data_IF_523462530518
#
_entry.id   IF_523462530518
#
_cell.length_a   1.000
_cell.length_b   1.000
_cell.length_c   1.000
_cell.angle_alpha   90.00
_cell.angle_beta   90.00
_cell.angle_gamma   90.00
#
_symmetry.space_group_name_H-M   'P 1'
#
loop_
_entity.id
_entity.type
_entity.pdbx_description
1 polymer ?
#
# COMPACT_ATOMS: atom_id res chain seq x y z
N UNK A 1 -10.41 -20.16 11.22
CA UNK A 1 -10.10 -20.08 9.79
C UNK A 1 -8.90 -19.72 9.21
N UNK A 2 -8.12 -20.03 8.91
CA UNK A 2 -7.07 -19.63 7.78
C UNK A 2 -7.42 -18.60 7.11
N UNK A 3 -7.23 -16.97 7.01
CA UNK A 3 -7.70 -16.15 6.56
C UNK A 3 -6.20 -15.25 5.97
N UNK A 4 -6.58 -14.98 4.41
CA UNK A 4 -5.68 -14.58 3.61
C UNK A 4 -5.86 -13.14 3.01
N UNK A 5 -4.76 -12.16 3.69
CA UNK A 5 -4.59 -10.84 3.21
C UNK A 5 -3.71 -10.66 2.26
N UNK A 6 -4.90 -9.88 1.25
CA UNK A 6 -4.10 -9.32 0.12
C UNK A 6 -3.44 -7.61 0.70
N UNK A 7 -2.16 -7.50 0.35
CA UNK A 7 -1.79 -5.76 0.46
C UNK A 7 -1.53 -5.15 -1.15
N UNK A 8 -1.70 -4.23 -1.43
CA UNK A 8 -1.59 -3.49 -2.82
C UNK A 8 -1.32 -2.35 -2.13
N UNK A 9 0.40 -2.29 -2.72
CA UNK A 9 1.32 -0.94 -2.98
C UNK A 9 1.17 -0.24 -3.89
N UNK A 10 0.83 1.35 -4.02
CA UNK A 10 0.20 2.20 -5.14
C UNK A 10 0.98 3.19 -4.91
N UNK A 11 1.68 3.45 -6.11
CA UNK A 11 2.79 4.71 -5.85
C UNK A 11 3.24 5.14 -7.52
N UNK A 12 3.50 6.40 -7.76
CA UNK A 12 4.46 6.99 -8.92
C UNK A 12 4.75 7.95 -8.13
N UNK A 13 6.45 8.05 -8.82
CA UNK A 13 7.27 9.15 -8.82
C UNK A 13 6.89 10.47 -8.61
N UNK A 14 7.25 11.66 -7.78
CA UNK A 14 6.73 13.05 -8.30
C UNK A 14 6.34 12.97 -9.92
N UNK A 15 6.30 14.08 -10.53
CA UNK A 15 6.60 13.92 -12.15
C UNK A 15 6.59 15.84 -11.96
N UNK A 16 5.99 16.57 -11.11
CA UNK A 16 5.46 17.71 -10.89
C UNK A 16 7.13 18.65 -11.00
N UNK A 17 6.95 19.42 -12.07
CA UNK A 17 8.33 20.61 -11.61
C UNK A 17 8.35 21.12 -11.00
N UNK A 18 9.27 21.32 -9.94
CA UNK A 18 9.70 21.78 -8.78
C UNK A 18 9.26 23.40 -8.51
N UNK A 19 9.39 23.61 -9.72
CA UNK A 19 9.57 25.55 -10.11
C UNK A 19 7.94 25.95 -10.37
N UNK A 20 7.56 24.65 -11.20
CA UNK A 20 6.29 25.50 -11.98
C UNK A 20 5.14 24.85 -10.99
N UNK A 21 5.44 23.56 -10.38
CA UNK A 21 4.06 22.86 -9.94
C UNK A 21 3.64 22.33 -10.78
N UNK A 22 3.46 21.82 -12.11
CA UNK A 22 2.80 21.37 -12.89
C UNK A 22 3.97 20.16 -13.16
N UNK A 23 3.04 19.25 -13.90
CA UNK A 23 3.47 17.82 -14.64
C UNK A 23 3.57 18.64 -16.30
N UNK A 24 4.75 18.09 -16.60
CA UNK A 24 5.03 18.35 -18.23
C UNK A 24 4.96 17.68 -19.15
N UNK A 25 4.26 17.40 -20.08
CA UNK A 25 3.87 16.16 -21.48
C UNK A 25 4.93 15.09 -21.40
N UNK A 26 4.71 13.92 -20.99
CA UNK A 26 5.77 12.82 -21.48
C UNK A 26 5.53 12.16 -22.35
N UNK A 27 5.87 12.37 -23.37
CA UNK A 27 5.72 11.37 -24.77
C UNK A 27 5.67 10.39 -25.15
N UNK A 28 6.46 9.19 -24.06
CA UNK A 28 6.39 8.12 -23.41
C UNK A 28 5.40 7.50 -22.86
N UNK A 29 4.37 8.23 -22.31
CA UNK A 29 2.95 8.60 -22.22
C UNK A 29 1.51 8.23 -22.86
N UNK A 30 1.88 8.26 -24.02
CA UNK A 30 0.83 8.62 -25.25
C UNK A 30 0.00 7.52 -25.29
N UNK A 31 -1.31 7.71 -25.50
CA UNK A 31 -2.16 8.91 -25.85
C UNK A 31 -2.55 10.10 -25.01
N UNK A 32 -1.61 9.67 -23.59
CA UNK A 32 -2.25 10.36 -22.42
C UNK A 32 -1.12 11.49 -22.28
N UNK A 33 -1.37 12.75 -21.22
CA UNK A 33 -0.23 13.84 -20.88
C UNK A 33 0.72 13.05 -20.55
N UNK A 34 0.40 12.41 -19.32
CA UNK A 34 1.68 11.85 -18.82
C UNK A 34 1.47 10.30 -17.99
N UNK A 35 2.38 10.05 -17.31
CA UNK A 35 2.35 8.70 -17.01
C UNK A 35 1.32 8.35 -15.61
N UNK A 36 0.98 9.76 -15.01
CA UNK A 36 0.36 9.80 -13.62
C UNK A 36 -1.50 9.65 -14.12
N UNK A 37 -1.56 10.09 -15.14
CA UNK A 37 -3.25 10.01 -16.37
C UNK A 37 -2.87 8.20 -16.74
N UNK A 38 -1.80 8.08 -16.87
CA UNK A 38 -2.32 6.84 -18.07
C UNK A 38 -2.54 5.97 -17.25
N UNK A 39 -1.51 5.59 -15.75
CA UNK A 39 -1.46 4.65 -14.68
C UNK A 39 -2.85 4.62 -13.94
N UNK A 40 -3.26 6.10 -13.16
CA UNK A 40 -4.67 6.56 -13.25
C UNK A 40 -6.00 5.72 -14.31
N UNK A 41 -5.69 5.86 -15.13
CA UNK A 41 -6.43 5.45 -16.34
C UNK A 41 -7.10 3.82 -16.40
N UNK A 42 -5.38 3.45 -16.34
CA UNK A 42 -5.70 1.93 -16.78
C UNK A 42 -5.50 1.09 -15.34
N UNK A 43 -4.85 1.58 -14.11
CA UNK A 43 -5.20 0.85 -12.90
C UNK A 43 -5.87 1.59 -12.16
N UNK A 44 -5.44 2.53 -12.13
CA UNK A 44 -6.58 3.24 -10.31
C UNK A 44 -7.98 3.06 -10.31
N UNK A 45 -8.09 4.00 -11.44
CA UNK A 45 -9.78 3.45 -11.82
C UNK A 45 -10.16 2.74 -12.02
N UNK A 46 -9.49 1.31 -12.30
CA UNK A 46 -10.43 0.08 -12.31
C UNK A 46 -9.77 -0.35 -10.81
N UNK A 47 -9.31 -0.48 -9.96
CA UNK A 47 -9.09 -1.03 -8.74
C UNK A 47 -10.71 -0.02 -8.27
N UNK A 48 -10.60 0.84 -8.17
CA UNK A 48 -12.11 1.60 -7.38
C UNK A 48 -13.46 1.48 -8.19
N UNK A 49 -13.43 1.11 -9.51
CA UNK A 49 -14.06 0.87 -10.41
C UNK A 49 -14.08 -0.84 -11.08
N UNK A 50 -13.77 -2.20 -10.12
CA UNK A 50 -13.88 -2.83 -10.65
C UNK A 50 -15.15 -3.56 -11.31
N UNK A 51 -15.04 -4.23 -12.74
CA UNK A 51 -16.08 -4.61 -13.24
C UNK A 51 -16.56 -6.06 -12.89
N UNK A 52 -17.41 -6.66 -12.59
CA UNK A 52 -17.60 -7.76 -11.77
C UNK A 52 -18.45 -8.05 -13.31
N UNK A 53 -18.46 -8.96 -13.80
CA UNK A 53 -19.19 -9.33 -15.39
C UNK A 53 -20.11 -11.06 -15.56
N UNK A 54 -21.56 -10.60 -15.70
CA UNK A 54 -21.54 -11.95 -15.34
C UNK A 54 -21.50 -12.84 -16.61
N UNK A 55 -22.45 -14.15 -16.44
CA UNK A 55 -21.84 -15.38 -18.01
C UNK A 55 -22.03 -14.74 -19.05
N UNK A 56 -23.17 -13.43 -19.01
CA UNK A 56 -23.36 -13.19 -20.63
C UNK A 56 -22.93 -12.00 -21.24
N UNK A 57 -21.24 -11.70 -20.17
CA UNK A 57 -20.66 -10.67 -20.43
C UNK A 57 -21.02 -8.70 -20.18
N UNK A 58 -22.65 -8.93 -19.72
CA UNK A 58 -23.10 -8.04 -18.84
C UNK A 58 -22.26 -7.25 -17.23
N UNK A 59 -22.19 -6.08 -17.07
CA UNK A 59 -21.44 -5.97 -15.71
C UNK A 59 -22.83 -6.50 -14.79
N UNK A 60 -22.57 -6.98 -14.26
CA UNK A 60 -23.50 -7.18 -12.99
C UNK A 60 -23.04 -6.20 -11.91
N UNK A 61 -22.07 -6.29 -11.46
CA UNK A 61 -21.46 -5.18 -9.85
C UNK A 61 -20.26 -4.62 -10.37
N UNK A 62 -20.31 -3.14 -10.19
CA UNK A 62 -19.21 -2.16 -9.78
C UNK A 62 -18.68 -2.86 -8.51
N UNK A 63 -17.73 -2.85 -7.78
CA UNK A 63 -16.63 -2.75 -7.15
C UNK A 63 -16.10 -2.12 -6.75
N UNK A 64 -15.59 -1.27 -5.31
CA UNK A 64 -14.43 -0.97 -5.04
C UNK A 64 -13.45 -2.04 -4.26
N UNK A 65 -12.32 -2.35 -5.01
CA UNK A 65 -11.62 -3.50 -4.55
C UNK A 65 -10.94 -3.06 -3.60
N UNK A 66 -10.73 -1.75 -2.96
CA UNK A 66 -9.73 -1.00 -1.92
C UNK A 66 -10.73 -1.85 -0.36
N UNK A 67 -11.81 -1.73 -0.93
CA UNK A 67 -12.86 -2.23 1.04
C UNK A 67 -12.24 -3.11 1.43
N UNK A 68 -11.76 -4.56 0.01
CA UNK A 68 -11.36 -5.82 0.37
C UNK A 68 -10.27 -5.94 0.45
N UNK A 69 -9.39 -5.64 0.15
CA UNK A 69 -7.59 -5.49 0.37
C UNK A 69 -7.19 -4.91 1.10
N UNK A 70 -6.07 -4.92 2.23
CA UNK A 70 -4.81 -4.10 2.89
C UNK A 70 -4.32 -2.55 1.22
N UNK A 71 -4.45 -1.29 1.85
CA UNK A 71 -3.44 -0.75 0.79
C UNK A 71 -2.66 0.52 1.07
N UNK A 72 -1.45 0.90 0.42
CA UNK A 72 -1.10 2.26 0.55
C UNK A 72 -1.39 2.77 -0.60
N UNK A 73 -1.35 4.13 -0.55
CA UNK A 73 -1.14 5.02 -2.01
C UNK A 73 0.34 5.86 -1.32
N UNK A 74 1.33 6.10 -2.31
CA UNK A 74 2.21 7.46 -2.19
C UNK A 74 1.31 8.82 -1.66
N UNK A 75 2.05 9.32 -1.01
CA UNK A 75 1.33 11.02 -0.11
C UNK A 75 1.67 11.68 -1.45
N UNK A 76 2.75 11.64 -2.20
CA UNK A 76 2.69 12.52 -3.55
C UNK A 76 1.84 12.36 -4.59
N UNK A 77 1.56 11.55 -4.97
CA UNK A 77 0.65 10.57 -5.55
C UNK A 77 -0.92 10.59 -5.34
N UNK A 78 -1.40 11.04 -4.31
CA UNK A 78 -2.68 11.35 -3.57
C UNK A 78 -2.90 12.83 -3.67
N UNK A 79 -1.88 13.66 -3.37
CA UNK A 79 -2.13 15.51 -3.98
C UNK A 79 -1.95 15.58 -5.50
N UNK A 80 -1.73 15.04 -6.11
CA UNK A 80 -1.52 14.84 -7.67
C UNK A 80 -3.32 13.98 -7.97
N UNK A 81 -3.44 13.12 -7.42
CA UNK A 81 -5.00 12.88 -7.71
C UNK A 81 -6.24 13.87 -7.30
N UNK A 82 -5.84 14.38 -6.25
CA UNK A 82 -6.71 15.30 -5.04
C UNK A 82 -7.10 16.48 -6.18
N UNK A 83 -6.14 17.00 -6.94
CA UNK A 83 -6.07 17.85 -8.50
C UNK A 83 -6.84 17.43 -9.22
N UNK A 84 -6.33 16.50 -9.73
CA UNK A 84 -6.56 16.10 -11.40
C UNK A 84 -7.42 14.54 -11.42
N UNK A 85 -7.99 13.80 -10.36
CA UNK A 85 -8.19 12.95 -10.80
C UNK A 85 -9.24 12.63 -9.38
N UNK A 86 -10.00 13.53 -8.71
CA UNK A 86 -10.90 13.60 -7.81
C UNK A 86 -11.81 12.53 -7.79
N UNK A 87 -12.33 12.11 -8.46
CA UNK A 87 -13.62 11.40 -8.52
C UNK A 87 -12.70 9.53 -8.02
N UNK A 88 -11.06 8.80 -8.42
CA UNK A 88 -10.53 8.26 -7.74
C UNK A 88 -10.16 8.28 -6.49
N UNK A 89 -9.59 9.55 -6.76
CA UNK A 89 -9.08 9.99 -4.81
C UNK A 89 -10.04 9.76 -3.86
N UNK A 90 -11.08 9.99 -4.25
CA UNK A 90 -12.72 9.99 -3.11
C UNK A 90 -12.76 8.87 -3.29
N UNK A 91 -13.05 8.20 -3.78
CA UNK A 91 -13.28 6.68 -4.01
C UNK A 91 -12.44 6.05 -3.45
N UNK A 92 -10.91 6.09 -3.15
CA UNK A 92 -10.08 5.99 -2.55
C UNK A 92 -10.13 5.86 -0.43
N UNK A 93 -10.50 6.83 -0.51
CA UNK A 93 -10.72 7.50 1.15
C UNK A 93 -12.08 6.57 1.10
N UNK A 94 -13.36 6.60 0.53
CA UNK A 94 -14.47 6.17 1.18
C UNK A 94 -13.90 4.36 1.13
N UNK A 95 -13.29 4.10 0.49
CA UNK A 95 -12.78 2.46 0.71
C UNK A 95 -12.34 2.48 1.96
N UNK A 96 -11.67 3.36 2.82
CA UNK A 96 -10.87 2.88 3.80
C UNK A 96 -12.38 3.55 5.33
N UNK A 97 -12.89 4.53 4.68
CA UNK A 97 -14.26 4.52 5.82
C UNK A 97 -14.58 3.62 5.47
N UNK A 98 -14.97 2.74 4.93
CA UNK A 98 -16.18 1.12 4.39
C UNK A 98 -15.43 0.22 5.22
N UNK A 99 -14.29 0.24 4.67
CA UNK A 99 -13.18 -0.74 5.83
C UNK A 99 -12.91 -0.45 7.33
N UNK A 100 -13.18 0.32 7.62
CA UNK A 100 -13.51 0.94 8.81
C UNK A 100 -14.64 0.51 9.70
N UNK A 101 -15.53 0.80 9.46
CA UNK A 101 -16.85 0.40 10.13
C UNK A 101 -16.91 -0.89 9.57
N UNK A 102 -16.61 -1.91 9.31
CA UNK A 102 -17.24 -3.12 9.01
C UNK A 102 -15.35 -3.87 10.04
N UNK A 103 -14.62 -3.15 9.95
CA UNK A 103 -13.59 -3.79 11.27
C UNK A 103 -13.22 -3.14 12.48
N UNK A 104 -14.29 -2.56 12.71
CA UNK A 104 -14.40 -1.86 14.51
C UNK A 104 -13.83 -0.85 14.17
N UNK A 105 -13.24 -0.31 13.18
CA UNK A 105 -12.00 1.34 13.34
C UNK A 105 -11.00 0.86 12.62
N UNK A 106 -10.55 0.14 12.46
CA UNK A 106 -9.41 -0.81 11.67
C UNK A 106 -9.68 -0.63 10.03
N UNK A 107 -9.08 0.33 9.63
CA UNK A 107 -9.46 0.58 8.10
C UNK A 107 -8.37 -0.41 7.45
N UNK A 108 -8.36 -0.20 6.09
CA UNK A 108 -7.86 -0.93 5.09
C UNK A 108 -6.58 -0.42 4.49
N UNK A 109 -6.28 1.15 4.63
CA UNK A 109 -5.59 1.57 3.95
C UNK A 109 -4.29 1.80 5.54
N UNK A 110 -2.66 1.51 5.07
CA UNK A 110 -1.92 1.62 5.93
C UNK A 110 -0.86 2.85 5.51
N UNK A 111 -0.26 3.67 6.13
CA UNK A 111 0.73 5.34 5.47
C UNK A 111 2.05 4.72 5.47
N UNK A 112 2.96 5.12 4.62
CA UNK A 112 4.05 5.43 4.05
C UNK A 112 4.96 6.76 4.36
N UNK A 113 6.42 6.59 4.40
CA UNK A 113 6.76 7.58 4.13
C UNK A 113 6.82 8.47 3.18
N UNK A 114 6.91 9.90 3.61
CA UNK A 114 6.08 11.12 2.62
C UNK A 114 6.91 11.19 0.96
N UNK A 115 8.03 11.00 0.60
CA UNK A 115 8.60 11.02 -0.45
C UNK A 115 9.04 9.35 -1.29
N UNK A 116 8.47 8.56 -0.31
CA UNK A 116 8.94 6.99 -1.16
C UNK A 116 10.68 7.03 -0.83
N UNK A 117 11.28 7.81 0.18
CA UNK A 117 13.01 7.35 0.57
C UNK A 117 12.91 6.18 1.35
N UNK A 118 14.41 5.48 0.60
CA UNK A 118 15.21 4.31 0.97
C UNK A 118 15.09 4.76 2.57
N UNK A 119 14.65 4.60 3.52
CA UNK A 119 14.85 5.02 5.00
C UNK A 119 16.26 4.29 5.69
N UNK A 120 16.37 3.24 5.28
CA UNK A 120 17.82 2.64 6.03
C UNK A 120 18.80 3.55 5.33
N UNK A 121 18.93 4.11 3.82
CA UNK A 121 20.10 4.81 3.38
C UNK A 121 19.94 6.56 3.72
N UNK A 122 18.69 7.31 4.86
CA UNK A 122 18.62 8.32 5.39
C UNK A 122 19.11 8.29 6.38
N UNK A 123 19.56 9.71 7.00
CA UNK A 123 19.85 9.94 8.72
C UNK A 123 18.56 9.78 9.47
N UNK A 124 19.36 9.17 10.50
CA UNK A 124 18.30 9.55 11.77
C UNK A 124 17.03 10.28 11.58
N UNK A 125 17.25 11.57 11.57
CA UNK A 125 16.81 13.31 11.44
C UNK A 125 15.79 12.88 10.35
N UNK A 126 16.21 12.42 9.02
CA UNK A 126 15.61 12.39 7.51
C UNK A 126 14.58 11.62 7.34
N UNK A 127 15.01 9.92 8.22
CA UNK A 127 13.90 8.77 8.78
C UNK A 127 12.56 9.57 9.87
N UNK A 128 12.85 9.96 10.67
CA UNK A 128 12.16 10.95 11.53
C UNK A 128 11.12 11.55 10.89
N UNK A 129 11.64 12.84 9.54
CA UNK A 129 10.73 13.36 9.24
C UNK A 129 9.86 13.16 8.24
N UNK A 130 10.54 11.80 7.42
CA UNK A 130 9.87 11.50 6.37
C UNK A 130 8.47 10.53 6.84
N UNK A 131 8.61 10.11 8.10
CA UNK A 131 7.46 9.09 9.30
C UNK A 131 6.67 10.12 9.71
N UNK A 132 6.91 11.05 10.31
CA UNK A 132 6.21 11.72 10.32
C UNK A 132 5.27 12.57 9.55
N UNK A 133 5.98 12.80 8.43
CA UNK A 133 4.99 14.43 7.24
C UNK A 133 4.20 12.94 6.80
N UNK A 134 4.95 11.36 6.67
CA UNK A 134 3.74 10.19 6.31
C UNK A 134 2.42 10.04 6.40
N UNK A 135 2.59 10.44 7.96
CA UNK A 135 1.55 9.99 9.14
C UNK A 135 0.33 11.45 9.62
N UNK A 136 1.25 12.93 9.01
CA UNK A 136 0.09 13.37 9.38
C UNK A 136 -0.31 13.67 7.72
N UNK A 137 0.35 13.30 6.28
CA UNK A 137 -0.90 13.20 5.54
C UNK A 137 -2.13 12.04 5.99
N UNK A 138 -1.23 11.09 6.24
CA UNK A 138 -2.03 10.19 6.85
C UNK A 138 -3.57 10.53 7.10
N UNK A 139 -3.27 11.31 8.20
CA UNK A 139 -4.31 11.95 9.44
C UNK A 139 -5.09 12.61 8.25
N UNK A 140 -4.66 13.69 7.87
CA UNK A 140 -5.28 14.75 7.17
C UNK A 140 -6.55 13.67 5.77
N UNK A 141 -5.86 12.95 5.51
CA UNK A 141 -6.76 12.22 4.32
C UNK A 141 -7.99 11.49 4.77
N UNK A 142 -7.17 10.21 6.16
CA UNK A 142 -7.88 9.42 6.41
C UNK A 142 -8.86 9.43 7.68
N UNK A 143 -8.06 10.85 8.46
CA UNK A 143 -9.26 11.14 9.26
C UNK A 143 -8.64 10.08 10.67
N UNK A 144 -7.86 9.78 10.52
CA UNK A 144 -7.52 8.04 11.74
C UNK A 144 -6.14 8.41 11.68
N UNK A 145 -5.42 8.10 13.33
CA UNK A 145 -4.31 7.32 13.15
C UNK A 145 -3.99 5.85 12.39
N UNK A 146 -2.61 5.74 11.60
CA UNK A 146 -2.20 4.28 11.03
C UNK A 146 -1.23 3.89 11.72
N UNK A 147 -2.00 2.41 11.61
CA UNK A 147 -1.42 1.48 12.70
C UNK A 147 -0.31 0.85 11.84
N UNK A 148 -0.37 0.87 10.67
CA UNK A 148 0.79 0.39 9.82
C UNK A 148 1.20 1.23 9.00
N UNK A 149 2.90 0.82 8.58
CA UNK A 149 3.29 1.37 7.72
C UNK A 149 4.01 0.88 6.08
N UNK A 150 3.84 1.04 5.20
CA UNK A 150 4.39 0.35 3.58
C UNK A 150 5.67 1.11 4.12
N UNK A 151 6.83 0.34 4.15
CA UNK A 151 8.37 0.78 3.92
C UNK A 151 8.77 0.79 2.29
N UNK A 152 9.34 1.88 1.56
CA UNK A 152 9.73 2.04 -0.19
C UNK A 152 10.39 0.69 -0.29
N UNK A 153 10.13 -0.41 -1.24
CA UNK A 153 11.36 -1.20 -1.44
C UNK A 153 11.30 -2.49 -0.61
N UNK A 154 10.26 -2.24 0.54
CA UNK A 154 10.31 -3.08 2.09
C UNK A 154 11.55 -2.96 2.65
N UNK A 155 12.63 -2.00 2.30
CA UNK A 155 13.89 -1.88 2.76
C UNK A 155 13.85 -1.45 4.50
N UNK A 156 14.39 -2.40 4.98
CA UNK A 156 14.09 -2.29 6.93
C UNK A 156 15.90 -2.51 6.78
N UNK A 157 15.85 -1.30 8.06
CA UNK A 157 16.99 -1.78 9.24
C UNK A 157 16.75 -1.56 10.94
N UNK A 158 17.16 -1.85 11.72
CA UNK A 158 16.48 -1.83 13.33
C UNK A 158 16.58 -0.37 13.78
N UNK A 159 16.77 0.71 13.14
CA UNK A 159 17.22 1.96 13.58
C UNK A 159 15.95 2.73 12.66
N UNK A 160 15.02 2.16 11.68
CA UNK A 160 13.99 2.37 10.74
C UNK A 160 13.03 2.22 11.75
N UNK A 161 12.99 0.58 12.41
CA UNK A 161 11.82 0.35 13.39
C UNK A 161 11.73 0.66 14.45
N UNK A 162 12.97 1.41 14.78
CA UNK A 162 12.71 1.95 16.46
C UNK A 162 12.21 3.19 15.40
N UNK A 163 12.33 4.43 14.60
CA UNK A 163 11.45 5.28 14.11
C UNK A 163 10.23 5.15 14.01
N UNK A 164 10.29 3.97 13.43
CA UNK A 164 8.28 3.72 13.13
C UNK A 164 7.63 3.63 14.25
N UNK A 165 8.38 2.53 15.32
CA UNK A 165 7.82 2.19 16.88
C UNK A 165 7.58 3.50 17.55
N UNK A 166 8.69 4.36 17.56
CA UNK A 166 8.86 5.56 18.47
C UNK A 166 7.57 6.26 18.15
N UNK A 167 7.13 6.59 16.53
CA UNK A 167 5.82 7.40 16.34
C UNK A 167 4.70 6.79 16.20
N UNK A 168 4.69 5.89 16.69
CA UNK A 168 3.37 5.15 17.36
C UNK A 168 2.77 3.96 16.16
N UNK A 169 3.71 3.84 15.13
CA UNK A 169 3.39 2.67 13.76
C UNK A 169 3.36 1.43 14.34
N UNK A 170 2.51 0.49 14.65
CA UNK A 170 2.27 -0.77 15.75
C UNK A 170 3.16 -1.99 14.43
N UNK A 171 2.61 -1.95 13.45
CA UNK A 171 3.21 -2.51 11.97
C UNK A 171 3.83 -2.20 10.84
N UNK A 172 4.87 -2.95 10.40
CA UNK A 172 5.14 -3.10 8.65
C UNK A 172 5.30 -4.29 8.02
N UNK A 173 4.94 -4.35 7.07
CA UNK A 173 5.47 -5.68 5.50
C UNK A 173 6.98 -5.34 5.11
N UNK A 174 7.26 -6.65 5.21
CA UNK A 174 8.57 -7.11 4.73
C UNK A 174 8.94 -7.90 4.07
N UNK A 175 9.96 -8.37 2.81
CA UNK A 175 10.58 -9.34 2.46
C UNK A 175 10.62 -10.78 3.01
N UNK A 176 10.13 -11.59 3.04
CA UNK A 176 10.58 -12.86 3.92
C UNK A 176 12.60 -13.18 3.94
N UNK A 177 13.46 -12.76 3.16
CA UNK A 177 14.73 -12.73 3.52
C UNK A 177 15.24 -11.64 3.88
N UNK A 178 14.45 -11.03 4.63
CA UNK A 178 14.61 -9.91 5.87
C UNK A 178 14.53 -9.96 6.86
N UNK A 179 13.84 -11.30 7.49
CA UNK A 179 13.58 -11.72 8.60
C UNK A 179 14.54 -13.17 8.60
N UNK A 180 15.10 -13.49 9.68
CA UNK A 180 15.99 -14.45 9.93
C UNK A 180 15.46 -15.39 9.87
N UNK A 181 13.68 -14.84 10.73
CA UNK A 181 12.99 -16.21 10.85
C UNK A 181 11.46 -15.59 10.23
N UNK A 182 10.70 -16.50 9.71
CA UNK A 182 9.19 -16.25 9.41
C UNK A 182 8.62 -17.13 10.38
N UNK A 183 7.38 -16.51 11.13
CA UNK A 183 6.40 -17.59 11.61
C UNK A 183 5.96 -18.40 11.18
N UNK A 184 5.59 -19.79 11.54
CA UNK A 184 4.69 -20.73 10.90
C UNK A 184 3.59 -20.04 10.53
N UNK A 185 3.02 -20.73 9.23
CA UNK A 185 1.33 -20.03 9.38
C UNK A 185 1.22 -18.88 8.99
N UNK A 186 2.04 -17.89 8.91
CA UNK A 186 2.19 -17.03 7.90
C UNK A 186 1.55 -15.70 9.16
N UNK A 187 1.86 -15.33 10.40
CA UNK A 187 1.81 -15.33 11.29
C UNK A 187 2.91 -13.95 11.24
N UNK A 188 2.53 -12.66 12.44
CA UNK A 188 3.37 -11.96 12.32
C UNK A 188 4.48 -11.92 13.24
N UNK A 189 5.60 -11.97 12.95
CA UNK A 189 6.91 -11.75 13.99
C UNK A 189 7.22 -10.48 14.73
N UNK A 190 7.36 -11.13 15.67
CA UNK A 190 6.79 -9.48 17.01
C UNK A 190 8.55 -9.39 17.28
N UNK A 191 9.05 -7.95 16.28
CA UNK A 191 10.09 -7.45 16.42
C UNK A 191 10.84 -6.49 17.73
N UNK A 192 11.55 -7.38 19.13
CA UNK A 192 11.83 -6.43 19.96
C UNK A 192 12.86 -5.57 19.97
N UNK A 193 12.94 -4.67 19.77
CA UNK A 193 13.78 -3.30 19.38
C UNK A 193 14.61 -2.71 21.03
N UNK A 194 15.93 -2.41 20.66
CA UNK A 194 16.93 -2.05 21.55
C UNK A 194 16.54 -1.23 23.06
N UNK A 195 15.67 -0.13 22.72
CA UNK A 195 14.39 0.93 23.30
C UNK A 195 13.63 -0.13 24.35
N UNK A 196 13.43 -1.25 24.24
CA UNK A 196 12.21 -1.79 24.88
C UNK A 196 11.05 -1.84 24.05
N UNK A 197 11.25 -1.14 23.07
CA UNK A 197 9.34 -1.52 22.14
C UNK A 197 9.58 -2.42 21.42
N UNK A 198 8.66 -2.43 20.62
CA UNK A 198 8.17 -3.20 19.83
C UNK A 198 7.39 -3.57 18.52
N UNK A 199 7.47 -3.85 17.60
CA UNK A 199 6.85 -3.65 16.08
C UNK A 199 6.37 -5.20 15.41
N UNK A 200 5.43 -5.34 15.05
CA UNK A 200 4.65 -6.65 14.17
C UNK A 200 5.55 -6.93 13.05
N UNK A 201 6.48 -7.67 12.37
CA UNK A 201 6.72 -7.50 11.11
C UNK A 201 5.94 -8.82 10.25
N UNK A 202 5.11 -7.95 9.09
CA UNK A 202 4.68 -9.20 8.04
C UNK A 202 5.44 -9.60 7.26
N UNK A 203 5.87 -10.85 7.31
CA UNK A 203 6.77 -11.64 6.21
C UNK A 203 5.87 -11.43 5.07
N UNK A 204 5.66 -10.98 3.40
CA UNK A 204 5.15 -11.60 2.69
C UNK A 204 5.26 -12.96 1.81
N UNK A 205 4.28 -13.68 0.97
CA UNK A 205 4.60 -15.04 1.04
C UNK A 205 5.16 -14.38 -0.73
N UNK A 206 6.65 -14.41 -0.96
CA UNK A 206 6.98 -14.15 -2.30
C UNK A 206 6.47 -15.32 -3.70
N UNK A 207 6.31 -16.32 -3.55
CA UNK A 207 5.60 -16.96 -4.66
C UNK A 207 4.37 -16.53 -4.94
N UNK A 208 3.46 -16.36 -4.07
CA UNK A 208 1.99 -16.08 -3.90
C UNK A 208 1.99 -14.79 -4.78
N UNK A 209 3.00 -13.80 -4.54
CA UNK A 209 3.00 -12.09 -5.11
C UNK A 209 3.38 -12.41 -6.37
N UNK A 210 4.52 -12.90 -6.79
CA UNK A 210 5.10 -13.88 -7.86
C UNK A 210 3.57 -14.00 -8.62
N UNK A 211 3.11 -15.14 -8.47
CA UNK A 211 1.74 -15.74 -8.80
C UNK A 211 0.51 -14.53 -9.30
N UNK A 212 0.48 -13.78 -8.09
CA UNK A 212 -0.69 -12.47 -8.41
C UNK A 212 -0.06 -11.66 -9.36
N UNK A 213 1.19 -11.04 -9.78
CA UNK A 213 1.73 -10.07 -10.21
C UNK A 213 2.41 -10.44 -11.65
N UNK A 214 2.58 -11.39 -12.42
CA UNK A 214 2.97 -12.17 -13.50
C UNK A 214 2.85 -12.78 -13.99
N UNK A 215 1.88 -13.83 -12.97
CA UNK A 215 0.98 -15.34 -14.03
C UNK A 215 -0.61 -14.56 -13.46
N UNK A 216 -1.31 -13.89 -12.77
CA UNK A 216 -2.36 -13.77 -12.76
C UNK A 216 -3.51 -14.19 -13.83
N UNK A 217 -4.70 -14.70 -14.02
CA UNK A 217 -5.37 -14.01 -14.93
C UNK A 217 -5.23 -12.91 -15.64
N UNK A 218 -5.37 -12.98 -16.79
CA UNK A 218 -5.29 -11.97 -17.39
C UNK A 218 -6.34 -10.29 -17.34
N UNK A 219 -7.01 -10.54 -16.07
CA UNK A 219 -8.13 -9.29 -15.56
C UNK A 219 -6.90 -8.74 -14.74
N UNK A 220 -5.90 -9.02 -14.12
CA UNK A 220 -4.68 -8.77 -13.45
C UNK A 220 -3.47 -7.77 -14.44
N UNK A 221 -3.46 -8.02 -15.23
CA UNK A 221 -2.68 -6.76 -16.68
C UNK A 221 -3.12 -5.80 -16.64
N UNK A 222 -2.30 -4.76 -16.08
CA UNK A 222 -1.99 -3.68 -16.94
C UNK A 222 -1.75 -4.04 -17.74
N UNK A 223 -2.59 -4.04 -19.45
CA UNK A 223 -2.66 -4.49 -20.71
C UNK A 223 -1.54 -2.97 -21.03
N UNK A 224 -0.76 -3.00 -21.43
CA UNK A 224 0.64 -2.18 -21.88
C UNK A 224 2.05 -2.55 -22.12
N UNK A 225 2.21 -2.83 -23.51
CA UNK A 225 3.31 -3.65 -24.02
C UNK A 225 4.53 -2.62 -24.14
N UNK A 226 5.60 -3.12 -23.47
CA UNK A 226 7.25 -2.95 -23.13
C UNK A 226 7.34 -2.88 -22.45
N UNK A 227 8.16 -3.90 -22.10
CA UNK A 227 9.17 -3.55 -20.50
C UNK A 227 10.14 -2.52 -20.11
N UNK A 228 9.81 -1.67 -20.15
CA UNK A 228 10.60 0.09 -19.61
C UNK A 228 9.68 1.10 -19.33
N UNK A 229 9.20 0.49 -18.18
CA UNK A 229 8.91 2.42 -17.33
C UNK A 229 8.31 1.77 -15.91
N UNK A 230 9.00 1.45 -14.50
CA UNK A 230 8.22 1.75 -13.33
C UNK A 230 7.58 2.08 -12.79
N UNK A 231 6.51 1.37 -12.97
CA UNK A 231 5.06 1.79 -13.04
C UNK A 231 4.56 0.63 -11.72
N UNK A 232 4.96 0.66 -10.26
CA UNK A 232 4.67 -0.43 -9.13
C UNK A 232 3.35 -0.61 -8.91
N UNK A 233 2.70 -1.38 -9.51
CA UNK A 233 1.39 -2.29 -8.60
C UNK A 233 2.06 -3.28 -8.33
N UNK A 234 2.32 -3.61 -7.08
CA UNK A 234 3.12 -4.71 -6.13
C UNK A 234 1.61 -5.10 -5.94
N UNK A 235 1.45 -6.26 -6.34
CA UNK A 235 0.37 -7.29 -4.84
C UNK A 235 1.02 -8.57 -4.10
N UNK A 236 1.08 -7.48 -2.96
CA UNK A 236 1.80 -8.76 -1.56
C UNK A 236 0.79 -9.52 -1.25
N UNK A 237 0.29 -11.12 -1.19
CA UNK A 237 -0.20 -11.69 -0.39
C UNK A 237 0.19 -12.08 0.78
N UNK A 238 -0.16 -11.29 1.73
CA UNK A 238 0.27 -11.47 3.18
C UNK A 238 -0.62 -12.87 3.74
N UNK A 239 0.58 -13.99 4.39
CA UNK A 239 -0.55 -14.84 5.10
C UNK A 239 -1.33 -14.71 6.02
N UNK A 240 -2.10 -15.60 6.40
CA UNK A 240 -3.15 -16.11 7.11
C UNK A 240 -3.75 -15.52 8.61
N UNK A 241 -3.74 -14.65 9.28
CA UNK A 241 -3.70 -14.15 10.40
C UNK A 241 -4.93 -15.25 11.06
N UNK A 242 -4.55 -16.25 11.82
CA UNK A 242 -4.91 -17.27 12.78
C UNK A 242 -5.59 -16.61 14.25
N UNK A 243 -7.02 -15.82 14.18
CA UNK A 243 -7.39 -15.40 15.42
C UNK A 243 -7.56 -16.60 16.23
N UNK A 244 -7.02 -16.80 17.55
CA UNK A 244 -6.97 -17.55 18.35
C UNK A 244 -8.10 -16.62 19.31
N UNK A 245 -9.19 -16.82 19.69
CA UNK A 245 -9.83 -16.49 20.44
C UNK A 245 -9.28 -16.47 22.11
N UNK A 246 -9.34 -16.12 22.63
CA UNK A 246 -8.69 -16.13 24.44
C UNK A 246 -9.63 -17.26 24.79
N UNK A 247 -9.51 -18.38 25.03
CA UNK A 247 -10.00 -19.43 26.24
C UNK A 247 -10.40 -18.93 27.40
N UNK A 248 -11.08 -18.61 28.15
CA UNK A 248 -11.87 -18.11 29.00
C UNK A 248 -11.10 -19.72 30.19
N UNK A 249 -10.27 -18.93 30.97
CA UNK A 249 -9.80 -19.92 32.12
C UNK A 249 -11.18 -19.54 33.34
N UNK A 250 -12.06 -20.83 33.02
CA UNK A 250 -12.55 -21.35 34.79
C UNK A 250 -11.94 -21.23 36.07
#
# INVERSE_FOLDING_TARGET
MPSVVIHGHFYQPPREDPFLDEVEAELSAAPFHDWNQRIERECYRAVVAARITARDGRIARLVNTLESISFNYGPTLLEWMEREAKATYEAILAADVTSARRLKGHGNAIAQPYHHTILPLATRRDKMTEVRWGIADFRRRYGREPEGMWLPETAVDLETLEVLAGEGITFTIVAPHQVTRVPAGGRPGLCRLPGGSSIALFAYRGDSSHAAAGTGPESLRCTGGERSSISHCSVNAVSPIATSAPQAKS
#
